data_IF_438312400771
#
_entry.id   IF_438312400771
#
_cell.length_a   1.000
_cell.length_b   1.000
_cell.length_c   1.000
_cell.angle_alpha   90.00
_cell.angle_beta   90.00
_cell.angle_gamma   90.00
#
_symmetry.space_group_name_H-M   'P 1'
#
loop_
_entity.id
_entity.type
_entity.pdbx_description
1 polymer ?
#
# COMPACT_ATOMS: atom_id res chain seq x y z
N UNK A 1 4.86 0.06 -15.24
CA UNK A 1 3.50 0.96 -15.10
C UNK A 1 3.95 2.19 -14.20
N UNK A 2 3.15 3.57 -14.66
CA UNK A 2 3.98 4.92 -14.09
C UNK A 2 2.78 5.06 -13.41
N UNK A 3 2.90 6.56 -12.27
CA UNK A 3 1.94 6.47 -11.23
C UNK A 3 1.69 8.48 -11.23
N UNK A 4 0.38 8.82 -11.20
CA UNK A 4 0.26 9.83 -11.76
C UNK A 4 0.45 10.96 -12.70
N UNK A 5 0.09 12.24 -12.86
CA UNK A 5 0.20 13.25 -14.09
C UNK A 5 1.34 13.70 -14.62
N UNK A 6 2.14 13.29 -14.51
CA UNK A 6 3.89 13.38 -14.79
C UNK A 6 4.79 11.96 -14.71
N UNK A 7 4.05 11.20 -14.61
CA UNK A 7 4.61 9.70 -14.97
C UNK A 7 5.85 9.04 -13.78
N UNK A 8 5.93 8.98 -12.19
CA UNK A 8 6.59 8.61 -11.29
C UNK A 8 6.92 6.98 -12.20
N UNK A 9 7.93 6.55 -12.02
CA UNK A 9 8.55 5.71 -12.22
C UNK A 9 8.95 4.93 -10.41
N UNK A 10 10.07 5.87 -10.19
CA UNK A 10 10.64 5.39 -8.63
C UNK A 10 9.83 5.00 -8.00
N UNK A 11 9.50 3.84 -7.08
CA UNK A 11 8.95 3.56 -5.81
C UNK A 11 9.20 4.41 -4.49
N UNK A 12 10.21 5.00 -4.65
CA UNK A 12 10.37 6.28 -2.95
C UNK A 12 10.15 7.36 -3.76
N UNK A 13 9.94 7.56 -4.96
CA UNK A 13 8.75 9.07 -5.76
C UNK A 13 7.61 9.27 -5.65
N UNK A 14 6.81 7.90 -5.15
CA UNK A 14 5.58 7.64 -5.56
C UNK A 14 5.05 8.28 -4.05
N UNK A 15 4.73 9.06 -4.10
CA UNK A 15 3.33 9.91 -3.66
C UNK A 15 1.65 9.33 -3.46
N UNK A 16 1.12 9.09 -2.21
CA UNK A 16 -0.10 8.81 -2.38
C UNK A 16 -0.86 10.02 -3.44
N UNK A 17 -0.66 10.78 -3.57
CA UNK A 17 -1.40 11.86 -4.44
C UNK A 17 -1.15 11.53 -6.00
N UNK A 18 -0.05 10.69 -6.31
CA UNK A 18 0.04 10.22 -7.50
C UNK A 18 -1.19 8.98 -7.69
N UNK A 19 -0.77 7.95 -6.72
CA UNK A 19 -2.22 6.83 -6.75
C UNK A 19 -3.46 7.92 -6.84
N UNK A 20 -3.92 8.42 -6.31
CA UNK A 20 -5.45 9.18 -6.85
C UNK A 20 -5.52 9.83 -8.14
N UNK A 21 -4.31 10.25 -8.25
CA UNK A 21 -4.49 10.92 -9.84
C UNK A 21 -4.48 9.77 -10.82
N UNK A 22 -3.44 8.76 -10.31
CA UNK A 22 -3.72 7.68 -11.28
C UNK A 22 -5.04 6.59 -11.73
N UNK A 23 -5.74 6.77 -10.49
CA UNK A 23 -7.15 6.26 -10.05
C UNK A 23 -7.88 7.13 -10.98
N UNK A 24 -8.01 8.09 -10.54
CA UNK A 24 -9.01 9.29 -10.94
C UNK A 24 -8.99 8.89 -12.68
N UNK A 25 -7.65 9.13 -13.32
CA UNK A 25 -7.55 9.09 -14.88
C UNK A 25 -7.57 7.97 -15.34
N UNK A 26 -8.04 6.87 -14.70
CA UNK A 26 -8.49 5.60 -14.98
C UNK A 26 -10.10 5.34 -14.80
N UNK A 27 -10.65 6.01 -14.35
CA UNK A 27 -11.75 6.63 -14.90
C UNK A 27 -12.29 5.75 -13.02
N UNK A 28 -12.30 5.70 -11.68
CA UNK A 28 -12.46 5.66 -10.29
C UNK A 28 -12.82 7.05 -9.85
N UNK A 29 -13.86 6.88 -9.28
CA UNK A 29 -13.88 8.19 -8.09
C UNK A 29 -13.31 8.56 -7.12
N UNK A 30 -13.14 9.57 -6.44
CA UNK A 30 -12.24 10.05 -5.44
C UNK A 30 -12.59 9.25 -4.36
N UNK A 31 -13.85 8.91 -4.14
CA UNK A 31 -14.57 8.52 -2.84
C UNK A 31 -14.08 6.60 -3.12
N UNK A 32 -14.34 6.68 -4.26
CA UNK A 32 -14.01 4.88 -4.29
C UNK A 32 -12.20 4.57 -4.40
N UNK A 33 -11.57 5.22 -4.57
CA UNK A 33 -10.34 5.18 -3.97
C UNK A 33 -9.89 5.41 -2.46
N UNK A 34 -10.33 6.40 -1.72
CA UNK A 34 -10.80 6.21 0.03
C UNK A 34 -11.28 5.31 0.31
N UNK A 35 -12.10 4.66 -0.12
CA UNK A 35 -12.52 3.11 0.48
C UNK A 35 -12.16 2.31 0.24
N UNK A 36 -11.42 2.47 -1.07
CA UNK A 36 -9.97 1.44 -1.24
C UNK A 36 -9.11 1.56 -0.46
N UNK A 37 -8.57 2.63 0.18
CA UNK A 37 -7.23 3.13 1.44
C UNK A 37 -8.01 3.03 2.70
N UNK A 38 -9.27 3.03 3.18
CA UNK A 38 -9.86 2.69 4.05
C UNK A 38 -9.83 1.12 4.06
N UNK A 39 -10.16 0.24 3.67
CA UNK A 39 -10.02 -0.91 3.25
C UNK A 39 -8.63 -1.81 3.63
N UNK A 40 -8.19 -1.00 3.09
CA UNK A 40 -6.61 -1.47 2.98
C UNK A 40 -5.54 -0.79 4.57
N UNK A 41 -6.11 0.08 5.46
CA UNK A 41 -5.65 0.53 6.57
C UNK A 41 -6.88 -0.56 7.62
N UNK A 42 -7.97 -1.01 7.26
CA UNK A 42 -8.59 -1.71 7.96
C UNK A 42 -8.19 -3.34 7.59
N UNK A 43 -7.82 -3.96 7.18
CA UNK A 43 -7.16 -4.77 6.93
C UNK A 43 -6.05 -5.47 6.71
N UNK A 44 -5.29 -4.88 6.89
CA UNK A 44 -3.47 -4.85 6.94
C UNK A 44 -3.12 -5.88 8.39
N UNK A 45 -3.88 -5.81 9.46
CA UNK A 45 -3.39 -6.47 11.07
C UNK A 45 -3.39 -8.37 10.38
N UNK A 46 -5.05 -8.16 9.84
CA UNK A 46 -5.76 -9.29 9.09
C UNK A 46 -4.75 -10.40 8.08
N UNK A 47 -4.23 -9.24 7.31
CA UNK A 47 -3.94 -9.90 6.39
C UNK A 47 -2.11 -10.19 6.66
N UNK A 48 -1.40 -9.62 7.96
CA UNK A 48 -0.17 -9.84 8.29
C UNK A 48 -0.42 -11.41 8.95
N UNK A 49 -1.37 -11.21 9.84
CA UNK A 49 -1.43 -12.29 10.62
C UNK A 49 -1.80 -13.96 9.56
N UNK A 50 -3.01 -13.59 8.86
CA UNK A 50 -3.05 -14.78 8.01
C UNK A 50 -1.52 -15.38 7.03
N UNK A 51 -0.79 -14.44 6.67
CA UNK A 51 0.41 -14.62 5.85
C UNK A 51 1.10 -15.17 7.07
N UNK A 52 1.84 -14.96 7.97
CA UNK A 52 2.37 -15.40 8.91
C UNK A 52 2.16 -16.77 9.11
N UNK A 53 0.70 -17.08 9.44
CA UNK A 53 0.58 -18.61 9.68
C UNK A 53 0.51 -19.51 8.29
N UNK A 54 0.89 -18.84 7.52
CA UNK A 54 0.95 -19.76 6.21
C UNK A 54 2.04 -19.94 5.59
N UNK A 55 3.50 -19.27 6.47
CA UNK A 55 4.75 -19.61 6.15
C UNK A 55 5.32 -20.70 6.66
N UNK A 56 6.30 -21.38 6.16
CA UNK A 56 7.09 -22.57 6.91
C UNK A 56 8.27 -21.89 8.00
N UNK A 57 8.36 -22.86 9.15
CA UNK A 57 8.70 -22.82 9.97
C UNK A 57 10.32 -22.03 9.97
N UNK A 58 10.79 -22.42 8.95
CA UNK A 58 12.62 -22.04 8.60
C UNK A 58 12.45 -20.59 7.74
N UNK A 59 11.64 -19.75 7.35
CA UNK A 59 11.30 -18.61 6.94
C UNK A 59 12.56 -18.15 7.36
N UNK A 60 12.76 -17.39 6.67
CA UNK A 60 14.26 -16.19 7.01
C UNK A 60 13.04 -14.64 7.77
N UNK A 61 13.73 -14.33 8.63
CA UNK A 61 13.37 -13.82 9.56
C UNK A 61 13.32 -12.12 8.81
N UNK A 62 14.35 -12.05 8.71
CA UNK A 62 14.82 -10.55 7.64
C UNK A 62 13.94 -10.00 7.07
N UNK A 63 13.67 -10.97 5.95
CA UNK A 63 12.47 -11.14 5.13
C UNK A 63 11.09 -10.39 5.35
N UNK A 64 10.68 -11.15 6.77
CA UNK A 64 9.13 -10.42 7.23
C UNK A 64 9.68 -9.23 7.78
N UNK A 65 10.77 -8.94 8.79
CA UNK A 65 10.91 -7.86 9.42
C UNK A 65 10.92 -6.40 8.11
N UNK A 66 12.01 -6.92 7.31
CA UNK A 66 11.91 -5.63 6.19
C UNK A 66 10.39 -5.53 4.97
N UNK A 67 10.03 -6.36 4.92
CA UNK A 67 8.58 -6.43 4.44
C UNK A 67 7.42 -5.75 5.35
N UNK A 68 7.71 -6.40 6.51
CA UNK A 68 6.39 -5.51 7.21
C UNK A 68 6.56 -4.35 7.98
N UNK A 69 7.93 -3.59 8.30
CA UNK A 69 8.12 -2.59 8.07
C UNK A 69 7.74 -1.72 7.05
N UNK A 70 7.96 -2.24 6.10
CA UNK A 70 8.11 -1.25 5.12
C UNK A 70 6.41 -1.32 4.52
N UNK A 71 5.59 -2.24 4.80
CA UNK A 71 4.16 -2.16 4.54
C UNK A 71 3.53 -1.42 5.54
N UNK A 72 4.06 -1.43 6.90
CA UNK A 72 3.04 -0.16 8.26
C UNK A 72 3.65 1.04 8.07
N UNK A 73 4.53 1.48 6.90
CA UNK A 73 5.21 2.83 6.80
C UNK A 73 4.51 3.31 5.87
N UNK A 74 4.66 2.13 4.22
CA UNK A 74 3.53 3.11 2.90
C UNK A 74 1.71 2.81 3.73
N UNK A 75 1.49 1.72 4.31
CA UNK A 75 0.00 2.03 5.32
C UNK A 75 -0.39 3.49 5.85
N UNK A 76 0.55 4.03 6.87
CA UNK A 76 0.32 5.00 7.46
C UNK A 76 0.36 6.27 6.53
N UNK A 77 1.31 6.70 5.26
CA UNK A 77 0.68 7.64 4.26
C UNK A 77 -0.36 7.29 3.83
N UNK A 78 -1.02 6.37 3.71
CA UNK A 78 -2.42 6.03 3.00
C UNK A 78 -3.42 7.09 4.29
N UNK A 79 -3.31 6.71 5.58
CA UNK A 79 -3.79 7.29 6.66
C UNK A 79 -3.50 8.94 7.03
N UNK A 80 -2.66 9.56 6.55
CA UNK A 80 -2.04 10.78 6.43
C UNK A 80 -2.63 11.48 5.05
N UNK A 81 -2.95 11.01 4.06
CA UNK A 81 -3.41 11.31 2.52
C UNK A 81 -4.97 11.91 2.42
N UNK A 82 -5.64 11.67 3.71
CA UNK A 82 -6.86 12.29 4.07
C UNK A 82 -7.25 13.61 4.18
#
# INVERSE_FOLDING_TARGET
MSFGKSRHYKIKEIAVRHIIETGVEAGLSRQSIAEIFDQLCKDKDKAIEHTLQGLPKDFPQNLLDSNFTTLEKNISLLNNAR
#
